data_IF_372182255942
#
_entry.id   IF_372182255942
#
_cell.length_a   1.000
_cell.length_b   1.000
_cell.length_c   1.000
_cell.angle_alpha   90.00
_cell.angle_beta   90.00
_cell.angle_gamma   90.00
#
_symmetry.space_group_name_H-M   'P 1'
#
loop_
_entity.id
_entity.type
_entity.pdbx_description
1 polymer ?
#
# COMPACT_ATOMS: atom_id res chain seq x y z
N UNK A 1 -15.54 6.43 21.53
CA UNK A 1 -14.63 7.89 21.08
C UNK A 1 -13.91 7.76 19.50
N UNK A 2 -13.83 9.01 18.76
CA UNK A 2 -13.35 9.18 17.74
C UNK A 2 -11.93 9.61 17.88
N UNK A 3 -10.88 8.61 16.69
CA UNK A 3 -9.66 8.84 17.26
C UNK A 3 -9.32 10.41 16.10
N UNK A 4 -8.11 10.97 16.49
CA UNK A 4 -7.59 12.13 15.95
C UNK A 4 -7.48 11.91 14.61
N UNK A 5 -6.63 10.11 13.98
CA UNK A 5 -6.36 9.82 12.99
C UNK A 5 -5.90 8.78 12.89
N UNK A 6 -6.67 8.00 11.53
CA UNK A 6 -6.33 6.77 11.20
C UNK A 6 -5.06 6.67 9.88
N UNK A 7 -4.41 5.69 9.72
CA UNK A 7 -3.55 5.59 9.07
C UNK A 7 -3.47 4.24 8.86
N UNK A 8 -3.95 4.01 6.90
CA UNK A 8 -4.14 3.05 6.54
C UNK A 8 -3.40 3.06 5.39
N UNK A 9 -2.26 1.56 5.93
CA UNK A 9 -0.79 1.42 5.12
C UNK A 9 -1.60 0.21 4.23
N UNK A 10 -1.87 0.30 2.74
CA UNK A 10 -1.87 -0.49 1.84
C UNK A 10 -0.41 -1.01 1.65
N UNK A 11 0.05 -2.50 1.93
CA UNK A 11 1.57 -2.48 1.75
C UNK A 11 1.60 -4.01 0.89
N UNK A 12 1.89 -3.92 -0.75
CA UNK A 12 1.87 -4.94 -1.80
C UNK A 12 3.20 -5.59 -1.64
N UNK A 13 3.45 -6.32 -1.25
CA UNK A 13 4.90 -6.89 -1.22
C UNK A 13 5.04 -8.39 -1.97
N UNK A 14 4.06 -8.84 -2.64
CA UNK A 14 3.53 -10.03 -3.50
C UNK A 14 4.73 -9.70 -4.87
N UNK A 15 5.61 -9.66 -4.44
CA UNK A 15 7.00 -9.50 -5.62
C UNK A 15 7.85 -9.22 -5.11
N UNK A 16 9.20 -9.02 -5.52
CA UNK A 16 10.53 -8.48 -5.05
C UNK A 16 10.78 -7.88 -4.16
N UNK A 17 9.53 -6.68 -3.51
CA UNK A 17 9.53 -6.08 -2.39
C UNK A 17 9.19 -6.28 -1.12
N UNK A 18 9.04 -7.73 -0.99
CA UNK A 18 8.22 -8.53 0.19
C UNK A 18 8.79 -8.47 1.37
N UNK A 19 10.63 -8.20 1.47
CA UNK A 19 11.30 -8.00 2.33
C UNK A 19 11.15 -6.23 2.84
N UNK A 20 10.83 -5.15 1.78
CA UNK A 20 11.38 -3.93 2.30
C UNK A 20 9.37 -3.62 2.72
N UNK A 21 8.35 -4.50 2.49
CA UNK A 21 6.99 -4.07 2.43
C UNK A 21 7.20 -4.73 4.52
N UNK A 22 8.15 -5.98 4.66
CA UNK A 22 7.74 -6.35 6.15
C UNK A 22 8.46 -5.33 6.70
N UNK A 23 9.84 -5.02 6.40
CA UNK A 23 10.98 -4.30 7.21
C UNK A 23 9.89 -2.74 7.34
N UNK A 24 9.42 -2.50 6.68
CA UNK A 24 8.62 -0.88 6.75
C UNK A 24 7.67 -1.40 7.79
N UNK A 25 6.84 -2.15 7.84
CA UNK A 25 5.63 -2.81 9.02
C UNK A 25 6.36 -2.90 10.24
N UNK A 26 7.48 -3.55 10.16
CA UNK A 26 8.42 -3.78 11.99
C UNK A 26 9.13 -2.54 12.11
N UNK A 27 9.26 -1.66 11.20
CA UNK A 27 9.93 -0.03 11.72
C UNK A 27 8.39 0.57 12.12
N UNK A 28 7.31 0.24 11.30
CA UNK A 28 5.78 1.27 12.27
C UNK A 28 5.54 0.64 13.76
N UNK A 29 6.24 -0.40 14.21
CA UNK A 29 6.05 -0.74 15.45
C UNK A 29 6.96 0.06 16.31
N UNK A 30 8.02 0.62 15.88
CA UNK A 30 8.93 1.28 16.77
C UNK A 30 8.21 2.86 17.25
N UNK A 31 7.08 2.94 16.63
CA UNK A 31 5.97 4.31 17.36
C UNK A 31 4.84 3.51 17.27
N UNK A 32 3.98 2.72 16.86
CA UNK A 32 3.02 2.11 16.84
C UNK A 32 1.78 2.94 17.14
N UNK A 33 0.65 2.17 17.14
CA UNK A 33 -0.70 2.92 17.38
C UNK A 33 -0.70 3.48 18.98
N UNK A 34 -1.49 4.36 19.19
CA UNK A 34 -1.65 5.34 20.53
C UNK A 34 -3.30 5.54 20.75
N UNK A 35 -3.17 6.29 22.01
CA UNK A 35 -4.47 6.85 21.97
C UNK A 35 -5.48 8.07 20.92
N UNK A 36 -4.71 8.56 20.62
CA UNK A 36 -5.30 9.57 19.59
C UNK A 36 -4.60 9.14 17.98
N UNK A 37 -4.01 7.89 17.75
CA UNK A 37 -3.52 7.41 16.42
C UNK A 37 -3.85 5.78 16.24
N UNK A 38 -4.46 5.52 15.09
CA UNK A 38 -4.62 3.87 14.63
C UNK A 38 -4.25 3.93 13.38
N UNK A 39 -3.03 3.23 13.46
CA UNK A 39 -2.60 2.45 11.95
C UNK A 39 -2.92 1.41 12.00
N UNK A 40 -3.95 0.55 10.55
CA UNK A 40 -4.33 -0.11 10.09
C UNK A 40 -3.48 -0.63 8.95
N UNK A 41 -2.87 -1.93 8.97
CA UNK A 41 -1.91 -2.15 7.82
C UNK A 41 -2.35 -3.37 7.32
N UNK A 42 -2.83 -3.52 5.37
CA UNK A 42 -3.01 -4.85 4.93
C UNK A 42 -1.53 -4.93 4.75
N UNK A 43 -1.14 -6.31 4.75
CA UNK A 43 0.48 -6.31 4.43
C UNK A 43 0.26 -7.68 4.14
N UNK A 44 1.14 -7.72 2.37
CA UNK A 44 0.58 -8.93 1.42
C UNK A 44 2.23 -9.34 1.41
N UNK A 45 2.81 -10.46 1.96
CA UNK A 45 4.03 -11.26 1.98
C UNK A 45 4.12 -11.60 0.22
N UNK A 46 5.32 -12.61 0.48
CA UNK A 46 5.47 -13.92 -0.80
C UNK A 46 6.12 -15.08 -0.43
N UNK A 47 5.73 -15.85 -0.53
CA UNK A 47 6.22 -17.42 -0.92
C UNK A 47 7.66 -17.42 -1.30
N UNK A 48 8.26 -18.10 -0.01
CA UNK A 48 10.23 -17.85 -0.17
C UNK A 48 10.77 -16.51 -0.22
N UNK A 49 10.51 -15.83 -0.02
CA UNK A 49 10.96 -14.09 0.10
C UNK A 49 10.88 -13.33 0.26
N UNK A 50 10.10 -13.66 1.56
CA UNK A 50 9.81 -12.66 3.28
C UNK A 50 11.51 -13.03 3.87
N UNK A 51 12.49 -12.94 3.34
CA UNK A 51 13.94 -12.84 4.03
C UNK A 51 13.45 -13.52 5.42
N UNK A 52 14.45 -12.34 6.06
CA UNK A 52 14.48 -12.91 7.78
C UNK A 52 13.14 -12.81 8.78
N UNK A 53 11.46 -12.40 7.98
CA UNK A 53 11.02 -12.63 8.87
C UNK A 53 9.90 -13.87 8.52
N UNK A 54 10.43 -14.87 7.80
CA UNK A 54 9.93 -16.07 7.67
C UNK A 54 8.53 -16.14 6.78
N UNK A 55 8.39 -17.55 6.72
CA UNK A 55 6.99 -17.79 5.70
C UNK A 55 5.99 -18.15 6.45
N UNK A 56 5.65 -17.50 7.77
CA UNK A 56 4.14 -16.85 8.49
C UNK A 56 3.98 -15.61 7.50
N UNK A 57 4.88 -14.73 7.29
CA UNK A 57 4.12 -13.63 6.19
C UNK A 57 4.29 -13.82 4.80
N UNK A 58 4.26 -15.20 4.13
CA UNK A 58 3.85 -15.49 2.88
C UNK A 58 2.39 -14.76 2.57
N UNK A 59 1.85 -15.32 2.95
CA UNK A 59 0.01 -14.86 3.05
C UNK A 59 -0.13 -13.37 3.62
N UNK A 60 -1.49 -12.74 3.08
CA UNK A 60 -2.12 -11.49 3.52
C UNK A 60 -2.49 -11.42 4.79
N UNK A 61 -2.56 -10.47 5.79
CA UNK A 61 -2.74 -10.36 6.66
C UNK A 61 -2.92 -8.81 6.80
N UNK A 62 -4.52 -8.45 7.67
CA UNK A 62 -4.36 -7.28 8.13
C UNK A 62 -4.62 -7.39 9.93
N UNK A 63 -3.39 -6.17 9.81
CA UNK A 63 -2.73 -5.90 11.16
C UNK A 63 -3.27 -4.59 11.56
N UNK A 64 -3.57 -4.56 13.44
CA UNK A 64 -3.11 -3.51 14.14
C UNK A 64 -1.91 -3.15 14.77
N UNK A 65 -1.20 -2.28 14.22
CA UNK A 65 0.29 -1.81 14.32
C UNK A 65 0.07 -1.56 15.76
N UNK A 66 0.99 -2.24 16.73
CA UNK A 66 1.18 -1.91 18.16
C UNK A 66 2.88 -1.34 18.34
N UNK A 67 2.92 -0.47 19.27
CA UNK A 67 4.33 -0.37 19.76
C UNK A 67 5.45 -1.49 20.00
N UNK A 68 6.01 -2.01 19.31
CA UNK A 68 7.28 -2.70 19.53
C UNK A 68 8.78 -2.33 19.27
N UNK A 69 9.77 -2.31 20.06
CA UNK A 69 10.55 -1.90 19.68
C UNK A 69 11.94 -3.06 19.28
N UNK A 70 11.35 -4.38 19.21
CA UNK A 70 12.11 -5.25 18.93
C UNK A 70 12.39 -5.28 16.73
N UNK A 71 13.08 -4.81 16.66
CA UNK A 71 13.90 -4.97 14.94
C UNK A 71 13.86 -6.75 14.93
N UNK A 72 13.42 -6.71 13.86
CA UNK A 72 13.73 -8.18 12.85
C UNK A 72 12.53 -9.28 13.22
N UNK A 73 11.15 -8.95 13.80
CA UNK A 73 10.20 -9.91 13.84
C UNK A 73 9.13 -8.33 14.56
N UNK A 74 7.87 -8.95 13.42
CA UNK A 74 7.19 -8.20 13.73
C UNK A 74 5.54 -8.76 14.82
N UNK A 75 5.56 -8.01 15.69
CA UNK A 75 4.53 -8.30 16.73
C UNK A 75 3.47 -7.78 16.77
N UNK A 76 2.91 -7.18 15.96
CA UNK A 76 1.52 -6.72 15.90
C UNK A 76 0.66 -7.17 15.48
N UNK A 77 -0.63 -7.05 16.27
CA UNK A 77 -1.53 -7.91 16.47
C UNK A 77 -2.29 -7.60 14.85
N UNK A 78 -2.22 -9.23 14.58
CA UNK A 78 -2.78 -9.90 13.37
C UNK A 78 -4.42 -9.57 13.70
N UNK A 79 -5.37 -8.61 13.21
CA UNK A 79 -6.79 -8.81 13.11
C UNK A 79 -7.24 -10.41 12.39
N UNK A 80 -6.99 -10.02 11.35
CA UNK A 80 -7.29 -11.20 10.50
C UNK A 80 -6.35 -11.78 9.61
N UNK A 81 -5.64 -13.08 9.31
CA UNK A 81 -5.34 -13.66 8.44
C UNK A 81 -5.82 -13.99 7.34
N UNK A 82 -5.86 -13.52 6.17
CA UNK A 82 -7.09 -12.99 4.82
C UNK A 82 -6.32 -14.96 4.10
N UNK A 83 -5.45 -15.08 4.43
CA UNK A 83 -4.59 -16.25 3.41
C UNK A 83 -4.08 -14.99 1.83
N UNK A 84 -3.70 -16.45 1.21
CA UNK A 84 -3.46 -15.20 -0.19
C UNK A 84 -4.30 -14.36 -0.73
N UNK A 85 -4.09 -12.81 -0.51
CA UNK A 85 -5.41 -12.30 -1.18
C UNK A 85 -4.29 -11.20 -2.62
N UNK A 86 -5.19 -10.96 -3.68
CA UNK A 86 -4.38 -9.98 -5.09
C UNK A 86 -4.67 -8.95 -4.51
N UNK A 87 -3.33 -7.79 -4.01
CA UNK A 87 -3.22 -6.37 -4.13
C UNK A 87 -3.51 -5.81 -5.20
N UNK A 88 -3.41 -6.60 -6.43
CA UNK A 88 -3.35 -5.54 -7.52
C UNK A 88 -5.09 -5.85 -7.98
N UNK A 89 -5.67 -6.50 -7.35
CA UNK A 89 -7.46 -6.48 -7.41
C UNK A 89 -8.02 -5.23 -6.91
N UNK A 90 -9.34 -4.40 -7.79
CA UNK A 90 -9.61 -3.03 -7.03
C UNK A 90 -10.51 -3.35 -5.81
N UNK A 91 -10.83 -4.84 -5.94
CA UNK A 91 -12.20 -4.96 -5.17
C UNK A 91 -11.09 -5.24 -3.52
N UNK A 92 -10.26 -6.08 -3.69
CA UNK A 92 -9.57 -6.16 -2.31
C UNK A 92 -8.98 -4.60 -1.77
N UNK A 93 -8.97 -3.57 -2.39
CA UNK A 93 -8.68 -2.31 -1.95
C UNK A 93 -9.72 -1.71 -1.55
N UNK A 94 -11.16 -1.74 -2.63
CA UNK A 94 -12.26 -1.10 -1.90
C UNK A 94 -12.73 -1.93 -0.35
N UNK A 95 -12.50 -3.49 -0.20
CA UNK A 95 -12.79 -4.19 0.96
C UNK A 95 -12.15 -3.25 1.76
N UNK A 96 -10.83 -3.07 2.21
CA UNK A 96 -9.96 -3.17 3.02
C UNK A 96 -10.44 -1.56 3.87
N UNK A 97 -9.95 -0.58 2.38
CA UNK A 97 -10.57 0.55 3.05
C UNK A 97 -12.10 0.94 3.64
N UNK A 98 -13.19 -0.18 3.29
CA UNK A 98 -14.68 -0.02 4.26
C UNK A 98 -14.27 -0.86 5.34
N UNK A 99 -13.42 -2.20 5.67
CA UNK A 99 -12.88 -2.69 7.22
C UNK A 99 -12.19 -1.50 7.77
N UNK A 100 -11.09 -0.28 7.33
CA UNK A 100 -10.66 0.58 7.97
C UNK A 100 -11.54 1.36 8.23
N UNK A 101 -12.53 2.04 7.44
CA UNK A 101 -13.53 2.57 8.21
C UNK A 101 -14.38 2.87 9.64
N UNK A 102 -14.24 1.21 9.71
CA UNK A 102 -14.67 0.96 11.23
C UNK A 102 -13.36 0.94 12.59
N UNK A 103 -12.86 1.84 12.13
CA UNK A 103 -12.02 2.73 13.15
C UNK A 103 -12.10 3.97 13.06
N UNK A 104 -13.39 4.51 13.61
CA UNK A 104 -13.52 6.11 12.90
C UNK A 104 -12.75 7.16 13.82
N UNK A 105 -12.11 8.29 12.95
CA UNK A 105 -11.34 9.38 13.15
C UNK A 105 -11.80 10.28 12.33
N UNK A 106 -11.23 11.50 12.85
CA UNK A 106 -11.32 12.57 12.37
C UNK A 106 -10.92 12.89 11.50
N UNK A 107 -9.45 12.40 10.73
CA UNK A 107 -8.59 11.96 9.39
C UNK A 107 -8.12 10.85 9.42
N UNK A 108 -8.34 10.37 7.90
CA UNK A 108 -8.09 9.67 7.79
C UNK A 108 -6.56 9.68 6.37
N UNK A 109 -5.55 8.83 6.65
CA UNK A 109 -4.34 9.35 5.63
C UNK A 109 -4.18 7.46 5.39
N UNK A 110 -4.03 7.54 3.97
CA UNK A 110 -3.79 6.51 3.02
C UNK A 110 -2.07 6.30 2.60
N UNK A 111 -1.32 5.37 2.92
CA UNK A 111 -0.16 4.86 2.34
C UNK A 111 -0.46 3.83 1.80
N UNK A 112 0.17 3.69 0.26
CA UNK A 112 0.26 2.89 -0.77
C UNK A 112 1.92 2.64 -0.55
N UNK A 113 2.33 1.57 -0.27
CA UNK A 113 3.72 0.57 -0.78
C UNK A 113 3.98 -0.50 -1.27
N UNK A 114 3.40 -0.34 -2.73
CA UNK A 114 4.12 -1.30 -3.52
C UNK A 114 4.70 -0.66 -4.96
N UNK A 115 5.25 -1.35 -6.11
CA UNK A 115 5.70 -1.26 -7.14
C UNK A 115 4.48 0.12 -7.95
N UNK A 116 5.60 1.06 -8.71
CA UNK A 116 4.81 1.66 -9.59
C UNK A 116 5.26 1.63 -11.22
N UNK A 117 4.72 1.43 -12.00
CA UNK A 117 4.75 1.55 -13.25
C UNK A 117 4.41 2.98 -13.84
N UNK A 118 5.06 3.67 -14.96
CA UNK A 118 4.77 4.39 -15.32
C UNK A 118 3.78 4.56 -16.28
N UNK A 119 3.31 5.68 -17.77
CA UNK A 119 2.59 5.90 -17.99
C UNK A 119 2.90 4.90 -19.71
N UNK A 120 2.38 3.78 -19.21
CA UNK A 120 2.52 2.51 -20.12
C UNK A 120 1.01 2.54 -21.27
N UNK A 121 1.07 1.96 -22.66
CA UNK A 121 0.37 1.88 -23.68
C UNK A 121 -0.32 0.94 -23.19
N UNK A 122 -1.56 0.82 -23.15
CA UNK A 122 -2.11 -0.46 -22.61
C UNK A 122 -2.31 -1.43 -24.28
N UNK A 123 -1.76 -0.93 -25.03
CA UNK A 123 -2.26 -1.27 -26.44
C UNK A 123 -1.30 -2.47 -26.18
N UNK A 124 0.06 -2.07 -25.78
CA UNK A 124 1.02 -3.49 -25.69
C UNK A 124 0.52 -4.45 -24.69
N UNK A 125 -0.39 -4.13 -24.16
CA UNK A 125 -1.08 -5.35 -23.34
C UNK A 125 -2.27 -6.60 -23.51
N UNK A 126 -2.38 -6.17 -24.89
CA UNK A 126 -3.62 -6.71 -25.56
C UNK A 126 -5.20 -5.84 -24.70
N UNK A 127 -5.58 -4.92 -24.02
CA UNK A 127 -6.96 -4.81 -23.13
C UNK A 127 -7.32 -4.28 -24.63
N UNK A 128 -8.82 -4.53 -23.99
CA UNK A 128 -9.97 -4.00 -24.83
C UNK A 128 -10.16 -2.43 -25.66
N UNK A 129 -9.31 -1.64 -24.87
CA UNK A 129 -8.94 0.25 -25.22
C UNK A 129 -7.65 0.42 -25.17
N UNK A 130 -7.34 1.04 -26.24
CA UNK A 130 -6.29 1.52 -26.22
C UNK A 130 -6.24 2.93 -25.42
N UNK A 131 -5.48 3.21 -24.10
CA UNK A 131 -5.09 4.02 -22.87
C UNK A 131 -3.79 4.03 -22.60
N UNK A 132 -3.73 5.46 -22.42
CA UNK A 132 -2.53 5.16 -21.50
C UNK A 132 -2.79 5.07 -19.74
N UNK A 133 -1.80 4.72 -19.00
CA UNK A 133 -2.29 4.52 -17.31
C UNK A 133 -0.69 4.20 -16.68
N UNK A 134 -1.10 4.77 -15.27
CA UNK A 134 -0.30 4.41 -14.52
C UNK A 134 -0.80 3.49 -13.72
N UNK A 135 0.19 2.18 -13.66
CA UNK A 135 -0.08 0.89 -12.86
C UNK A 135 0.42 1.01 -11.74
N UNK A 136 -0.64 0.53 -10.67
CA UNK A 136 -0.18 0.90 -9.31
C UNK A 136 -0.35 -0.89 -8.57
N UNK A 137 0.32 -0.95 -7.91
CA UNK A 137 0.29 -2.74 -6.69
C UNK A 137 0.24 -3.28 -7.62
N UNK A 138 1.43 -4.04 -8.36
CA UNK A 138 1.37 -4.84 -9.24
C UNK A 138 1.89 -6.12 -8.44
N UNK A 139 1.21 -7.28 -8.10
CA UNK A 139 0.85 -8.41 -7.61
C UNK A 139 1.37 -9.85 -8.38
N UNK A 140 2.00 -10.51 -7.92
CA UNK A 140 2.99 -11.63 -9.04
C UNK A 140 2.22 -13.12 -8.71
N UNK A 141 1.48 -13.47 -7.77
CA UNK A 141 0.93 -14.30 -7.41
C UNK A 141 -0.17 -13.94 -8.30
N UNK A 142 -1.29 -13.22 -8.20
CA UNK A 142 -2.67 -12.54 -8.40
C UNK A 142 -2.16 -12.37 -10.25
N UNK A 143 -1.36 -12.16 -11.00
CA UNK A 143 -0.61 -11.69 -12.07
C UNK A 143 -1.34 -10.58 -12.33
N UNK A 144 -1.66 -9.58 -11.91
CA UNK A 144 -2.42 -8.00 -12.06
C UNK A 144 -2.07 -6.69 -11.44
N UNK A 145 -2.08 -5.94 -11.72
CA UNK A 145 -1.59 -4.73 -11.16
C UNK A 145 -3.18 -3.85 -11.21
N UNK A 146 -3.09 -2.65 -10.99
CA UNK A 146 -4.37 -1.85 -10.79
C UNK A 146 -3.76 -0.92 -11.75
N UNK A 147 -4.60 -0.27 -12.95
CA UNK A 147 -4.90 0.87 -13.75
C UNK A 147 -5.14 1.68 -12.58
N UNK A 148 -4.46 3.42 -12.87
CA UNK A 148 -4.83 4.23 -12.11
C UNK A 148 -6.70 4.51 -12.00
N UNK A 149 -7.05 4.19 -12.67
CA UNK A 149 -8.89 4.31 -12.88
C UNK A 149 -9.31 3.56 -12.07
N UNK A 150 -8.83 2.47 -11.67
CA UNK A 150 -9.65 0.82 -11.17
C UNK A 150 -8.95 1.48 -9.27
N UNK A 151 -8.09 1.95 -9.45
CA UNK A 151 -7.39 2.13 -8.47
C UNK A 151 -8.55 3.52 -7.47
N UNK A 152 -8.18 4.71 -8.31
CA UNK A 152 -9.54 5.98 -7.80
C UNK A 152 -10.69 5.44 -7.76
N UNK A 153 -11.23 4.73 -8.29
CA UNK A 153 -12.71 3.93 -8.36
C UNK A 153 -12.89 3.14 -7.00
N UNK A 154 -11.92 2.04 -6.61
CA UNK A 154 -11.92 1.38 -6.03
C UNK A 154 -12.09 2.07 -4.39
N UNK A 155 -10.89 3.37 -4.23
CA UNK A 155 -11.01 4.13 -3.15
C UNK A 155 -12.28 5.12 -3.47
N UNK A 156 -12.92 5.19 -4.13
CA UNK A 156 -14.17 6.09 -4.03
C UNK A 156 -15.44 5.46 -3.56
N UNK A 157 -15.47 3.86 -3.67
CA UNK A 157 -16.10 3.17 -3.50
C UNK A 157 -15.94 2.72 -1.73
N UNK A 158 -14.81 2.55 -1.75
CA UNK A 158 -14.34 2.25 -0.11
C UNK A 158 -14.93 3.23 0.84
N UNK A 159 -14.49 4.64 0.56
CA UNK A 159 -15.07 5.98 1.21
C UNK A 159 -16.02 6.06 1.58
N UNK A 160 -17.06 5.59 0.99
CA UNK A 160 -19.00 5.56 1.49
C UNK A 160 -18.43 7.09 1.75
N UNK A 161 -18.13 8.44 0.63
CA UNK A 161 -17.89 9.83 1.01
C UNK A 161 -17.39 9.98 2.30
N UNK A 162 -16.87 9.47 2.49
CA UNK A 162 -15.85 10.17 2.94
C UNK A 162 -14.15 10.47 2.48
N UNK A 163 -13.39 11.04 2.91
CA UNK A 163 -12.07 11.62 2.04
C UNK A 163 -10.79 11.67 2.64
N UNK A 164 -9.79 11.26 2.03
CA UNK A 164 -8.74 11.22 2.60
C UNK A 164 -7.89 12.46 3.08
N UNK A 165 -7.38 12.76 4.14
CA UNK A 165 -6.39 13.92 4.57
C UNK A 165 -5.32 14.08 3.76
N UNK A 166 -4.61 13.17 3.38
CA UNK A 166 -3.32 12.82 2.99
C UNK A 166 -3.52 11.62 2.27
N UNK A 167 -3.06 10.83 1.30
CA UNK A 167 -2.29 9.93 0.42
C UNK A 167 -0.72 10.02 0.18
N UNK A 168 -0.06 9.06 0.77
CA UNK A 168 1.39 9.03 0.28
C UNK A 168 1.31 7.82 -0.77
N UNK A 169 2.30 7.91 -1.58
CA UNK A 169 2.78 6.82 -2.22
C UNK A 169 4.05 6.77 -2.26
N UNK A 170 4.45 5.91 -1.40
CA UNK A 170 5.74 4.95 -1.83
C UNK A 170 5.74 3.53 -2.69
N UNK A 171 5.35 4.74 -3.88
CA UNK A 171 5.29 3.84 -5.19
C UNK A 171 5.87 4.87 -6.80
N UNK A 172 6.82 4.21 -7.69
CA UNK A 172 7.70 5.28 -8.43
C UNK A 172 6.48 5.54 -9.43
N UNK A 173 6.64 7.03 -9.93
CA UNK A 173 6.00 7.92 -11.03
C UNK A 173 4.60 8.08 -11.05
N UNK A 174 4.14 8.36 -9.34
CA UNK A 174 3.23 8.13 -8.83
C UNK A 174 2.94 10.46 -8.57
N UNK A 175 3.52 10.66 -8.39
CA UNK A 175 3.73 12.40 -8.22
C UNK A 175 3.47 13.29 -10.17
N UNK A 176 2.86 12.60 -10.41
CA UNK A 176 2.11 13.10 -11.84
C UNK A 176 1.08 14.03 -11.66
N UNK A 177 0.61 15.07 -12.59
CA UNK A 177 -0.65 15.89 -12.99
C UNK A 177 -1.80 15.14 -13.12
N UNK A 178 -1.29 13.97 -13.76
CA UNK A 178 -2.51 12.95 -14.04
C UNK A 178 -2.90 12.37 -12.80
N UNK A 179 -2.10 12.01 -12.32
CA UNK A 179 -2.76 11.14 -11.14
C UNK A 179 -3.33 12.15 -9.86
N UNK A 180 -2.37 12.81 -9.65
CA UNK A 180 -3.25 14.46 -8.90
C UNK A 180 -4.78 14.37 -9.23
N UNK A 181 -5.13 14.77 -10.81
CA UNK A 181 -5.79 15.09 -11.09
C UNK A 181 -7.19 13.99 -10.61
N UNK A 182 -7.09 13.06 -11.05
CA UNK A 182 -7.77 11.68 -11.00
C UNK A 182 -8.23 11.44 -9.54
N UNK A 183 -6.99 11.54 -8.54
CA UNK A 183 -7.58 11.43 -7.44
C UNK A 183 -8.00 13.03 -6.46
N UNK A 184 -8.24 14.22 -7.26
CA UNK A 184 -8.99 15.02 -6.73
C UNK A 184 -10.08 15.27 -5.78
N UNK A 185 -10.90 14.05 -6.04
CA UNK A 185 -12.00 14.09 -5.00
C UNK A 185 -11.93 13.07 -3.54
N UNK A 186 -11.03 12.19 -3.86
CA UNK A 186 -10.74 11.37 -2.89
C UNK A 186 -9.80 11.81 -1.64
N UNK A 187 -8.77 12.84 -2.15
CA UNK A 187 -7.85 13.10 -0.76
C UNK A 187 -7.49 14.65 -0.95
N UNK A 188 -7.24 15.39 -0.37
CA UNK A 188 -6.75 16.68 -0.16
C UNK A 188 -5.64 17.33 -0.53
N UNK A 189 -4.34 16.15 -0.24
CA UNK A 189 -3.14 16.13 -0.33
C UNK A 189 -2.48 14.73 -1.07
N UNK A 190 -1.77 15.15 -1.71
CA UNK A 190 -1.05 13.62 -2.13
C UNK A 190 0.58 14.34 -2.39
N UNK A 191 1.00 13.00 -1.30
CA UNK A 191 2.91 12.80 -1.67
C UNK A 191 3.37 11.87 -2.20
N UNK A 192 4.15 11.97 -3.33
CA UNK A 192 4.98 10.76 -3.83
C UNK A 192 6.33 11.11 -4.67
N UNK A 193 6.63 10.33 -5.49
CA UNK A 193 7.72 10.32 -6.57
C UNK A 193 7.22 11.24 -7.94
N UNK A 194 8.34 11.60 -9.08
CA UNK A 194 7.63 11.67 -10.25
C UNK A 194 8.84 10.61 -10.48
N UNK A 195 9.50 10.33 -10.14
CA UNK A 195 10.57 9.78 -10.39
C UNK A 195 10.88 7.95 -9.72
N UNK A 196 11.71 7.16 -9.98
CA UNK A 196 11.77 5.90 -9.42
C UNK A 196 12.07 6.24 -7.73
N UNK A 197 11.68 5.14 -6.94
CA UNK A 197 11.88 5.22 -5.61
C UNK A 197 13.04 4.58 -4.74
N UNK A 198 14.41 4.91 -4.92
CA UNK A 198 15.25 4.00 -4.41
C UNK A 198 15.89 3.75 -3.23
N UNK A 199 15.45 2.62 -3.04
CA UNK A 199 15.61 1.90 -1.56
C UNK A 199 17.23 1.91 -1.58
N UNK A 200 17.36 2.29 -0.30
CA UNK A 200 18.94 2.48 -0.50
C UNK A 200 19.40 1.12 0.24
N UNK A 201 20.17 0.54 -0.09
CA UNK A 201 20.41 -0.54 0.07
C UNK A 201 22.01 -1.58 0.24
N UNK A 202 22.38 -2.63 1.07
CA UNK A 202 23.27 -2.33 1.75
C UNK A 202 24.55 -3.09 0.48
N UNK A 203 25.64 -2.21 0.79
CA UNK A 203 26.53 -1.55 1.84
C UNK A 203 25.82 -0.17 1.19
N UNK A 204 25.63 0.79 2.47
CA UNK A 204 25.39 2.27 2.52
C UNK A 204 25.77 3.15 1.13
N UNK A 205 25.01 3.51 0.42
CA UNK A 205 25.78 4.28 -0.56
C UNK A 205 25.63 3.69 -2.04
N UNK A 206 24.89 2.29 -1.80
CA UNK A 206 25.46 1.76 -3.63
C UNK A 206 23.29 1.89 -3.57
N UNK A 207 22.90 2.08 -4.57
CA UNK A 207 21.31 1.93 -5.04
C UNK A 207 21.05 1.26 -5.69
N UNK A 208 20.04 0.20 -5.59
CA UNK A 208 19.49 -0.74 -6.03
C UNK A 208 18.02 0.19 -6.54
N UNK A 209 18.16 0.25 -8.11
CA UNK A 209 16.76 0.48 -8.86
C UNK A 209 15.54 -0.64 -8.70
N UNK A 210 14.66 -1.08 -8.16
CA UNK A 210 13.62 -1.81 -7.68
C UNK A 210 12.18 -1.80 -7.92
N UNK A 211 12.17 -0.70 -9.56
CA UNK A 211 10.99 -0.57 -9.55
C UNK A 211 10.70 -0.87 -11.58
#
# INVERSE_FOLDING_TARGET
>A
MKKKVTIICYMNGDNNLANEVLYAVDMMETVGSSRDVDIIALVDGKAGENGAYGSQWENTKLLHIIKDDEIGVINSRVIEDMGEENLGDPQVLEKFIKKCLKYPSEKYIFILFAHGRGIIDTKSLNTLRDYKSVLLSPDETGQRAMTHQEFNQAIENGLSGEKFHLMLFFSCLTNMVEVGYELQDVTRYVIGSEDEIRMVNKPAGMFQIRG
#
